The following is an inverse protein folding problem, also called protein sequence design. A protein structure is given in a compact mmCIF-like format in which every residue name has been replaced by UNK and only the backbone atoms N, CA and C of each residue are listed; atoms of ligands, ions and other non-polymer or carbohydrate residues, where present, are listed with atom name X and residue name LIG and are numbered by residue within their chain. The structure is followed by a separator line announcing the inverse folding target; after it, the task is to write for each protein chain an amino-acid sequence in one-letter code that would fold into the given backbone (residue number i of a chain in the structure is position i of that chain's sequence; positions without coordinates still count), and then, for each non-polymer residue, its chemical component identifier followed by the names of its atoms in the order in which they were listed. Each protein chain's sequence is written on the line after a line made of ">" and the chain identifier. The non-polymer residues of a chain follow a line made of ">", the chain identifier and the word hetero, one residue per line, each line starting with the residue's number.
data_IF_013879324420
#
_entry.id   IF_013879324420
#
_cell.length_a   1.000
_cell.length_b   1.000
_cell.length_c   1.000
_cell.angle_alpha   90.00
_cell.angle_beta   90.00
_cell.angle_gamma   90.00
#
_symmetry.space_group_name_H-M   'P 1'
#
loop_
_entity.id
_entity.type
_entity.pdbx_description
1 polymer ?
#
# COMPACT_ATOMS: atom_id res chain seq x y z
N UNK A 1 -18.32 31.42 11.85
CA UNK A 1 -17.89 30.29 12.08
C UNK A 1 -17.82 29.09 11.12
N UNK A 2 -16.79 28.88 10.96
CA UNK A 2 -15.50 29.04 10.88
C UNK A 2 -15.34 27.03 11.70
N UNK A 3 -15.30 26.24 10.54
CA UNK A 3 -14.06 24.83 10.73
C UNK A 3 -14.05 24.19 9.33
N UNK A 4 -12.71 24.32 9.09
CA UNK A 4 -11.97 23.78 8.01
C UNK A 4 -11.66 22.74 8.87
N UNK A 5 -11.29 21.17 8.38
CA UNK A 5 -10.07 20.73 8.70
C UNK A 5 -10.75 19.32 7.72
N UNK A 6 -10.54 18.89 6.40
CA UNK A 6 -9.23 18.48 6.47
C UNK A 6 -8.95 16.85 6.64
N UNK A 7 -10.00 16.17 5.82
CA UNK A 7 -9.89 14.50 6.64
C UNK A 7 -8.90 14.14 5.31
N UNK A 8 -7.61 14.28 5.60
CA UNK A 8 -6.57 13.81 5.05
C UNK A 8 -6.63 12.46 4.82
N UNK A 9 -6.58 12.37 3.32
CA UNK A 9 -6.68 11.42 2.63
C UNK A 9 -5.12 10.63 2.70
N UNK A 10 -4.36 10.44 4.08
CA UNK A 10 -3.49 9.19 4.45
C UNK A 10 -3.74 8.20 4.72
N UNK A 11 -3.67 6.93 3.89
CA UNK A 11 -3.33 5.43 4.13
C UNK A 11 -4.03 5.17 4.73
N UNK A 12 -4.96 4.16 4.19
CA UNK A 12 -5.72 3.11 4.91
C UNK A 12 -4.68 2.29 5.65
N UNK A 13 -4.41 2.10 6.91
CA UNK A 13 -4.77 0.71 7.66
C UNK A 13 -3.07 -0.01 7.05
N UNK A 14 -2.27 0.17 8.47
CA UNK A 14 -1.32 -0.92 8.77
C UNK A 14 -2.47 -2.23 9.31
N UNK A 15 -3.24 -2.61 8.99
CA UNK A 15 -3.90 -4.09 9.16
C UNK A 15 -2.70 -5.17 9.36
N UNK A 16 -2.40 -4.96 10.74
CA UNK A 16 -2.12 -6.45 11.28
C UNK A 16 -0.59 -6.38 11.00
N UNK A 17 0.62 -5.54 10.76
CA UNK A 17 1.50 -5.98 11.29
C UNK A 17 1.97 -5.85 12.80
N UNK A 18 2.46 -7.26 13.02
CA UNK A 18 2.88 -7.90 14.05
C UNK A 18 4.45 -7.89 13.64
N UNK A 19 5.14 -6.79 14.22
CA UNK A 19 7.24 -7.33 13.91
C UNK A 19 7.89 -8.30 14.68
N UNK A 20 6.91 -9.10 15.64
CA UNK A 20 7.55 -9.97 16.33
C UNK A 20 7.68 -11.07 16.04
N UNK A 21 6.70 -11.27 14.72
CA UNK A 21 6.48 -12.80 14.02
C UNK A 21 7.06 -12.34 12.41
N UNK A 22 7.72 -11.96 12.27
CA UNK A 22 8.19 -12.35 10.74
C UNK A 22 7.46 -12.38 9.84
N UNK A 23 6.54 -11.80 9.88
CA UNK A 23 4.77 -12.09 9.21
C UNK A 23 5.26 -11.05 7.81
N UNK A 24 3.87 -11.27 6.67
CA UNK A 24 3.91 -10.84 5.62
C UNK A 24 3.92 -9.53 5.47
N UNK A 25 3.64 -9.05 6.46
CA UNK A 25 3.27 -7.54 6.64
C UNK A 25 4.55 -6.41 6.67
N UNK A 26 5.65 -7.02 7.19
CA UNK A 26 6.86 -6.84 6.69
C UNK A 26 7.49 -6.83 5.19
N UNK A 27 7.29 -8.02 4.37
CA UNK A 27 7.05 -8.27 2.99
C UNK A 27 6.46 -7.09 2.21
N UNK A 28 5.01 -7.07 2.60
CA UNK A 28 4.22 -5.71 2.05
C UNK A 28 4.79 -4.57 2.15
N UNK A 29 5.39 -4.19 3.44
CA UNK A 29 5.25 -2.57 3.77
C UNK A 29 6.82 -2.94 2.99
N UNK A 30 8.12 -2.71 2.69
CA UNK A 30 9.36 -3.02 1.88
C UNK A 30 8.76 -2.85 0.97
N UNK A 31 8.08 -3.98 0.31
CA UNK A 31 7.94 -3.92 -1.02
C UNK A 31 6.88 -2.42 -1.79
N UNK A 32 5.89 -1.76 -0.77
CA UNK A 32 5.32 -0.59 -0.91
C UNK A 32 6.42 0.54 -0.89
N UNK A 33 7.27 0.24 -0.20
CA UNK A 33 8.34 1.78 -0.18
C UNK A 33 9.16 1.57 -1.42
N UNK A 34 9.51 0.40 -1.56
CA UNK A 34 10.40 0.50 -3.02
C UNK A 34 9.86 0.56 -4.33
N UNK A 35 8.01 0.00 -4.12
CA UNK A 35 7.33 0.43 -5.71
C UNK A 35 7.24 2.48 -5.42
N UNK A 36 6.71 2.45 -4.37
CA UNK A 36 7.11 4.24 -3.91
C UNK A 36 8.51 5.20 -4.75
N UNK A 37 9.30 4.30 -4.29
CA UNK A 37 10.36 5.15 -4.86
C UNK A 37 10.88 5.00 -6.31
N UNK A 38 9.78 4.19 -7.22
CA UNK A 38 10.06 4.17 -8.48
C UNK A 38 9.22 5.73 -9.13
N UNK A 39 9.90 6.61 -9.39
CA UNK A 39 9.44 7.71 -9.76
C UNK A 39 9.89 8.28 -11.46
N UNK A 40 9.08 8.41 -12.18
CA UNK A 40 8.78 9.14 -13.37
C UNK A 40 7.87 10.24 -13.81
N UNK A 41 8.98 11.39 -13.47
CA UNK A 41 7.96 12.76 -13.78
C UNK A 41 7.05 13.15 -12.72
N UNK A 42 5.43 13.09 -13.18
CA UNK A 42 4.84 13.23 -11.78
C UNK A 42 4.02 12.06 -11.11
N UNK A 43 4.22 10.76 -11.94
CA UNK A 43 3.82 9.35 -11.27
C UNK A 43 4.58 8.45 -10.23
N UNK A 44 4.32 8.02 -9.40
CA UNK A 44 4.75 7.45 -8.55
C UNK A 44 4.20 5.87 -8.68
N UNK A 45 5.14 4.77 -8.50
CA UNK A 45 4.70 3.56 -8.34
C UNK A 45 3.93 3.61 -7.02
N UNK A 46 3.30 2.06 -6.84
CA UNK A 46 2.34 1.74 -5.88
C UNK A 46 1.69 0.34 -6.03
N UNK A 47 1.90 0.00 -4.45
CA UNK A 47 1.25 -1.30 -4.15
C UNK A 47 -0.38 -1.75 -4.01
N UNK A 48 -0.98 -2.50 -4.57
CA UNK A 48 -2.36 -2.67 -4.19
C UNK A 48 -2.55 -4.28 -3.90
N UNK A 49 -3.22 -4.66 -2.67
CA UNK A 49 -3.88 -6.07 -2.23
C UNK A 49 -5.10 -6.59 -2.53
N UNK A 50 -5.98 -7.17 -3.68
CA UNK A 50 -6.99 -7.37 -4.35
C UNK A 50 -7.34 -9.16 -3.82
N UNK A 51 -8.76 -9.15 -3.64
CA UNK A 51 -9.19 -10.69 -3.39
C UNK A 51 -9.94 -11.30 -4.66
N UNK A 52 -10.07 -12.67 -5.07
CA UNK A 52 -10.91 -12.48 -6.29
C UNK A 52 -10.43 -12.72 -7.60
N UNK A 53 -8.76 -12.75 -7.86
CA UNK A 53 -8.55 -12.83 -9.07
C UNK A 53 -8.84 -14.03 -9.57
N UNK A 54 -8.00 -14.18 -10.73
CA UNK A 54 -8.50 -15.45 -11.91
C UNK A 54 -8.80 -16.56 -11.46
N UNK A 55 -8.09 -17.04 -10.07
CA UNK A 55 -7.85 -18.29 -9.48
C UNK A 55 -9.28 -18.07 -8.24
N UNK A 56 -9.51 -17.36 -7.87
CA UNK A 56 -10.56 -16.89 -6.13
C UNK A 56 -9.56 -16.71 -5.67
N UNK A 57 -7.85 -16.40 -5.47
CA UNK A 57 -7.15 -16.58 -4.56
C UNK A 57 -6.25 -14.82 -3.74
N UNK A 58 -5.43 -14.39 -3.28
CA UNK A 58 -5.27 -13.00 -3.07
C UNK A 58 -4.38 -12.72 -3.68
N UNK A 59 -4.21 -11.43 -4.96
CA UNK A 59 -3.20 -11.01 -5.72
C UNK A 59 -3.03 -9.52 -4.80
N UNK A 60 -1.59 -9.69 -5.50
CA UNK A 60 -0.65 -9.38 -5.06
C UNK A 60 -0.40 -7.75 -6.32
N UNK A 61 -0.47 -6.98 -6.31
CA UNK A 61 -0.57 -5.56 -7.40
C UNK A 61 0.15 -4.63 -7.55
N UNK A 62 1.56 -4.91 -7.87
CA UNK A 62 2.37 -3.49 -8.32
C UNK A 62 2.47 -2.88 -9.50
N UNK A 63 2.48 -1.75 -9.36
CA UNK A 63 2.37 -0.70 -10.40
C UNK A 63 3.31 0.32 -10.21
N UNK A 64 4.27 0.19 -11.43
CA UNK A 64 5.52 1.30 -12.08
C UNK A 64 5.18 2.09 -12.75
N UNK A 65 5.76 3.08 -12.74
CA UNK A 65 5.31 4.22 -13.45
C UNK A 65 6.58 4.76 -14.85
#
# INVERSE_FOLDING_TARGET
>A
ALLRAGAIATKETAGGMNFLTNSAGLGLYFSSEVARMHRHRERRGGLRLENGGRYGGGCFILNLP
#
